data_IF_774688377723
#
_entry.id   IF_774688377723
#
_cell.length_a   1.000
_cell.length_b   1.000
_cell.length_c   1.000
_cell.angle_alpha   90.00
_cell.angle_beta   90.00
_cell.angle_gamma   90.00
#
_symmetry.space_group_name_H-M   'P 1'
#
loop_
_entity.id
_entity.type
_entity.pdbx_description
1 polymer ?
#
# COMPACT_ATOMS: atom_id res chain seq x y z
N UNK A 1 -15.69 21.64 13.19
CA UNK A 1 -14.41 21.62 13.19
C UNK A 1 -13.61 21.15 13.76
N UNK A 2 -13.70 19.87 14.12
CA UNK A 2 -12.84 18.82 15.32
C UNK A 2 -11.10 19.24 15.12
N UNK A 3 -10.61 19.73 16.59
CA UNK A 3 -9.86 20.54 16.70
C UNK A 3 -8.86 19.41 16.58
N UNK A 4 -8.91 18.01 17.08
CA UNK A 4 -8.00 17.03 16.32
C UNK A 4 -7.48 17.02 14.65
N UNK A 5 -8.17 17.52 14.11
CA UNK A 5 -8.38 16.99 13.06
C UNK A 5 -6.78 18.08 12.72
N UNK A 6 -6.97 19.10 13.31
CA UNK A 6 -6.33 20.49 12.87
C UNK A 6 -5.00 20.06 13.09
N UNK A 7 -4.53 19.76 14.41
CA UNK A 7 -3.55 19.16 15.35
C UNK A 7 -2.74 17.51 14.19
N UNK A 8 -4.04 16.99 14.03
CA UNK A 8 -3.08 16.09 13.09
C UNK A 8 -2.77 16.12 11.75
N UNK A 9 -3.34 17.37 10.82
CA UNK A 9 -2.74 17.77 10.26
C UNK A 9 -1.47 18.51 10.18
N UNK A 10 -1.42 19.55 10.85
CA UNK A 10 0.25 19.80 11.43
C UNK A 10 1.19 19.36 11.98
N UNK A 11 0.67 17.71 12.58
CA UNK A 11 1.65 16.92 12.98
C UNK A 11 2.31 16.27 11.64
N UNK A 12 1.47 15.66 10.68
CA UNK A 12 2.17 15.59 9.55
C UNK A 12 2.61 16.45 8.31
N UNK A 13 2.37 17.60 8.35
CA UNK A 13 2.70 18.75 7.57
C UNK A 13 4.08 18.98 8.22
N UNK A 14 4.17 19.27 9.11
CA UNK A 14 5.66 19.64 10.11
C UNK A 14 6.36 18.46 10.38
N UNK A 15 5.99 17.40 10.26
CA UNK A 15 6.73 15.85 9.89
C UNK A 15 7.25 15.95 8.22
N UNK A 16 6.14 16.04 7.59
CA UNK A 16 6.79 15.96 6.06
C UNK A 16 7.76 16.72 5.19
N UNK A 17 8.23 17.99 6.22
CA UNK A 17 8.99 18.62 6.41
C UNK A 17 10.47 18.81 7.23
N UNK A 18 9.85 17.76 8.03
CA UNK A 18 11.16 17.55 9.07
C UNK A 18 12.55 16.76 9.18
N UNK A 19 12.85 16.44 7.86
CA UNK A 19 14.31 16.00 6.97
C UNK A 19 15.60 16.46 7.53
N UNK A 20 16.82 16.04 7.88
CA UNK A 20 18.00 16.55 7.99
C UNK A 20 18.03 17.59 6.91
N UNK A 21 17.58 17.77 6.15
CA UNK A 21 18.24 18.93 5.07
C UNK A 21 17.10 20.00 5.60
N UNK A 22 15.82 19.72 5.97
CA UNK A 22 15.22 20.94 6.42
C UNK A 22 14.41 20.87 7.63
N UNK A 23 13.79 20.79 8.37
CA UNK A 23 13.74 21.28 10.10
C UNK A 23 14.71 20.70 10.77
N UNK A 24 15.50 19.64 10.16
CA UNK A 24 15.76 18.40 11.09
C UNK A 24 15.07 17.79 12.61
N UNK A 25 16.22 17.79 13.54
CA UNK A 25 15.63 17.21 14.94
C UNK A 25 14.25 17.82 15.56
N UNK A 26 15.05 19.58 15.49
CA UNK A 26 13.95 20.77 15.88
C UNK A 26 12.91 20.15 15.70
N UNK A 27 12.00 20.06 13.86
CA UNK A 27 10.68 19.90 13.06
C UNK A 27 10.38 18.54 13.73
N UNK A 28 11.43 17.51 13.82
CA UNK A 28 10.48 15.91 13.98
C UNK A 28 10.14 16.28 15.51
N UNK A 29 10.54 16.85 16.59
CA UNK A 29 10.07 17.34 17.98
C UNK A 29 9.17 18.05 18.04
N UNK A 30 8.96 18.88 17.13
CA UNK A 30 7.59 19.83 17.07
C UNK A 30 6.82 18.76 16.32
N UNK A 31 6.84 18.12 15.69
CA UNK A 31 5.47 17.23 14.95
C UNK A 31 5.19 15.85 15.72
N UNK A 32 6.24 15.38 16.70
CA UNK A 32 6.00 15.38 17.86
C UNK A 32 4.95 15.50 19.14
N UNK A 33 5.27 16.85 19.18
CA UNK A 33 4.12 17.66 20.05
C UNK A 33 2.89 17.93 19.36
N UNK A 34 3.26 18.29 18.01
CA UNK A 34 1.45 18.38 17.50
C UNK A 34 0.46 16.80 17.42
N UNK A 35 1.44 15.90 17.17
CA UNK A 35 0.67 14.44 17.42
C UNK A 35 0.22 13.84 18.43
N UNK A 36 1.08 14.20 19.81
CA UNK A 36 0.33 14.12 20.86
C UNK A 36 -0.84 15.39 21.33
N UNK A 37 -0.49 16.39 20.87
CA UNK A 37 -2.07 16.99 21.42
C UNK A 37 -2.76 16.61 20.38
N UNK A 38 -3.16 16.29 19.11
CA UNK A 38 -4.05 15.45 18.33
C UNK A 38 -4.54 14.17 18.79
N UNK A 39 -3.43 13.24 19.65
CA UNK A 39 -3.94 11.97 19.69
C UNK A 39 -5.28 12.71 21.08
N UNK A 40 -4.45 13.60 22.20
CA UNK A 40 -5.40 13.97 23.39
C UNK A 40 -6.46 14.12 22.71
N UNK A 41 -6.70 15.40 21.62
CA UNK A 41 -7.86 16.05 21.19
C UNK A 41 -8.86 14.64 20.77
N UNK A 42 -8.01 13.91 20.26
CA UNK A 42 -8.76 12.30 19.55
C UNK A 42 -10.23 11.54 20.87
N UNK A 43 -9.42 11.62 21.73
CA UNK A 43 -9.09 10.81 22.94
C UNK A 43 -10.61 11.41 23.84
N UNK A 44 -10.30 12.66 23.70
CA UNK A 44 -10.90 13.59 24.54
C UNK A 44 -12.73 13.31 23.56
N UNK A 45 -12.52 13.80 22.52
CA UNK A 45 -13.58 14.06 21.11
C UNK A 45 -14.36 12.64 21.10
N UNK A 46 -13.65 11.53 21.44
CA UNK A 46 -14.28 10.47 21.08
C UNK A 46 -14.88 10.09 22.74
N UNK A 47 -14.15 10.15 23.97
CA UNK A 47 -15.47 9.98 25.30
C UNK A 47 -16.64 11.29 25.40
N UNK A 48 -16.30 12.05 24.90
CA UNK A 48 -17.28 13.01 24.37
C UNK A 48 -18.50 12.91 24.10
N UNK A 49 -18.59 11.57 23.32
CA UNK A 49 -19.41 11.23 22.13
C UNK A 49 -19.37 12.54 20.95
N UNK A 50 -18.60 12.99 20.62
CA UNK A 50 -18.34 13.73 19.60
C UNK A 50 -17.58 13.16 18.44
N UNK A 51 -18.17 12.33 17.88
CA UNK A 51 -18.14 11.21 16.85
C UNK A 51 -18.45 11.61 15.81
N UNK A 52 -17.89 12.52 14.77
CA UNK A 52 -18.32 12.49 13.11
C UNK A 52 -17.26 12.61 12.01
N UNK A 53 -17.34 12.67 10.90
CA UNK A 53 -16.10 12.21 9.59
C UNK A 53 -14.94 13.15 9.86
N UNK A 54 -14.59 13.98 10.61
CA UNK A 54 -13.75 14.71 10.71
C UNK A 54 -13.20 14.64 11.86
N UNK A 55 -13.39 13.89 12.61
CA UNK A 55 -12.70 12.73 13.84
C UNK A 55 -11.89 11.81 13.25
N UNK A 56 -12.55 10.72 11.91
CA UNK A 56 -12.15 10.09 11.32
C UNK A 56 -10.63 10.05 10.64
N UNK A 57 -11.08 11.50 9.83
CA UNK A 57 -10.01 12.08 8.72
C UNK A 57 -9.02 12.62 10.35
N UNK A 58 -8.55 12.81 11.37
CA UNK A 58 -8.10 13.10 12.32
C UNK A 58 -6.81 11.78 12.71
N UNK A 59 -8.08 10.55 13.20
CA UNK A 59 -7.22 9.58 13.21
C UNK A 59 -6.72 8.66 12.18
N UNK A 60 -6.81 9.03 10.53
CA UNK A 60 -6.39 8.60 9.51
C UNK A 60 -5.04 9.26 9.52
N UNK A 61 -4.94 10.31 9.54
CA UNK A 61 -3.61 11.07 9.43
C UNK A 61 -2.62 10.91 10.53
N UNK A 62 -3.02 10.81 11.80
CA UNK A 62 -2.35 10.08 12.88
C UNK A 62 -1.51 9.19 12.13
N UNK A 63 -2.35 8.12 11.77
CA UNK A 63 -1.97 6.76 11.44
C UNK A 63 -1.14 6.65 10.69
N UNK A 64 -1.20 7.54 9.37
CA UNK A 64 -0.10 8.43 8.54
C UNK A 64 1.31 8.53 8.42
N UNK A 65 1.03 9.31 10.50
CA UNK A 65 2.12 9.85 11.46
C UNK A 65 2.85 8.67 11.74
N UNK A 66 2.17 7.24 12.08
CA UNK A 66 2.67 6.49 12.66
C UNK A 66 3.38 5.38 12.13
N UNK A 67 2.64 5.45 11.06
CA UNK A 67 3.55 4.89 9.16
C UNK A 67 4.91 5.26 9.18
N UNK A 68 4.93 6.69 9.53
CA UNK A 68 6.30 6.98 8.92
C UNK A 68 7.54 6.92 9.73
N UNK A 69 8.44 7.29 9.18
CA UNK A 69 9.78 7.70 9.58
C UNK A 69 9.80 8.50 10.80
N UNK A 70 9.95 8.69 12.31
CA UNK A 70 9.56 9.65 13.30
C UNK A 70 10.84 8.47 14.39
N UNK A 71 10.93 9.70 15.19
CA UNK A 71 12.31 8.89 16.37
C UNK A 71 11.61 8.36 17.81
N UNK A 72 10.45 8.25 17.42
CA UNK A 72 9.33 7.43 18.42
C UNK A 72 8.61 6.19 17.70
N UNK A 73 8.78 6.22 16.20
CA UNK A 73 8.42 4.87 15.48
C UNK A 73 7.96 3.33 16.01
N UNK A 74 6.97 2.96 16.21
CA UNK A 74 7.00 1.42 16.50
C UNK A 74 5.71 0.53 16.37
N UNK A 75 6.29 -0.49 15.82
CA UNK A 75 5.16 -1.35 15.43
C UNK A 75 3.50 -1.08 16.23
N UNK A 76 3.79 -1.28 17.38
CA UNK A 76 2.90 -1.12 18.54
C UNK A 76 1.93 0.25 18.47
N UNK A 77 2.25 1.68 18.28
CA UNK A 77 1.47 2.95 18.31
C UNK A 77 1.19 2.77 16.93
N UNK A 78 1.79 2.03 15.31
CA UNK A 78 0.80 1.87 14.20
C UNK A 78 -0.18 1.03 14.86
N UNK A 79 -0.19 0.25 15.13
CA UNK A 79 -1.34 -0.29 15.23
C UNK A 79 -2.42 -0.43 16.38
N UNK A 80 -1.72 0.60 17.39
CA UNK A 80 -3.31 0.56 18.24
C UNK A 80 -3.45 2.41 17.35
N UNK A 81 -2.82 3.32 16.33
CA UNK A 81 -3.51 4.37 16.12
C UNK A 81 -4.26 4.06 14.73
N UNK A 82 -4.12 2.35 13.95
CA UNK A 82 -5.07 1.56 13.38
C UNK A 82 -6.18 1.03 13.90
N UNK A 83 -6.49 0.90 15.32
CA UNK A 83 -7.17 -0.07 16.24
C UNK A 83 -8.34 1.23 16.40
N UNK A 84 -7.73 2.36 16.70
CA UNK A 84 -8.38 3.32 16.91
C UNK A 84 -9.55 4.13 15.76
N UNK A 85 -8.17 3.95 14.58
CA UNK A 85 -9.32 4.33 13.26
C UNK A 85 -10.23 3.70 13.35
N UNK A 86 -10.01 2.31 13.16
CA UNK A 86 -10.61 1.25 12.91
C UNK A 86 -12.32 1.24 13.69
N UNK A 87 -12.18 1.52 14.67
CA UNK A 87 -13.23 1.61 15.79
C UNK A 87 -14.16 3.04 15.76
N UNK A 88 -13.28 4.00 14.84
CA UNK A 88 -14.04 5.17 14.43
C UNK A 88 -14.70 4.91 13.40
N UNK A 89 -14.32 4.16 12.29
CA UNK A 89 -14.62 4.06 11.11
C UNK A 89 -16.19 3.24 10.80
N UNK A 90 -15.58 1.93 11.94
CA UNK A 90 -16.86 1.36 12.26
C UNK A 90 -18.09 1.60 13.30
N UNK A 91 -17.94 2.83 13.91
CA UNK A 91 -19.23 3.31 14.68
C UNK A 91 -19.67 5.06 13.95
N UNK A 92 -19.06 4.93 12.70
CA UNK A 92 -19.64 6.16 11.97
C UNK A 92 -20.61 5.19 10.77
N UNK A 93 -20.27 3.84 10.69
CA UNK A 93 -20.39 2.87 9.55
C UNK A 93 -20.07 3.08 8.35
N UNK A 94 -18.95 4.46 7.55
CA UNK A 94 -18.41 4.88 6.86
C UNK A 94 -17.97 3.58 5.73
N UNK A 95 -18.07 2.45 6.06
CA UNK A 95 -17.81 1.62 4.73
C UNK A 95 -19.27 1.37 3.86
N UNK A 96 -20.70 1.43 4.60
CA UNK A 96 -21.35 0.93 3.74
C UNK A 96 -22.50 2.39 3.78
N UNK A 97 -21.55 3.36 3.44
CA UNK A 97 -22.37 4.48 2.87
C UNK A 97 -23.30 4.62 1.58
N UNK A 98 -23.26 3.54 1.00
CA UNK A 98 -23.62 3.42 -0.11
C UNK A 98 -24.48 2.34 -0.64
N UNK A 99 -24.98 1.88 0.58
CA UNK A 99 -25.48 0.22 0.75
C UNK A 99 -26.71 0.20 0.12
N UNK A 100 -26.87 1.30 -0.10
CA UNK A 100 -28.83 1.90 -0.62
C UNK A 100 -28.02 2.32 -2.94
N UNK A 101 -26.99 2.56 -3.88
CA UNK A 101 -26.94 2.32 -4.70
C UNK A 101 -26.68 1.13 -5.00
N UNK A 102 -27.38 1.18 -6.74
CA UNK A 102 -27.79 -0.13 -7.30
C UNK A 102 -26.54 -0.65 -7.86
N UNK A 103 -25.17 0.26 -7.71
CA UNK A 103 -24.26 -0.19 -8.75
C UNK A 103 -23.02 -1.01 -7.71
N UNK A 104 -23.25 -0.56 -6.47
CA UNK A 104 -22.28 -0.72 -5.46
C UNK A 104 -21.97 -1.94 -4.89
N UNK A 105 -20.56 -2.38 -5.60
CA UNK A 105 -20.12 -3.59 -4.72
C UNK A 105 -20.61 -4.12 -3.45
N UNK A 106 -20.84 -5.61 -3.68
CA UNK A 106 -21.01 -6.35 -2.25
C UNK A 106 -20.21 -7.94 -2.24
N UNK A 107 -19.92 -8.50 -0.92
CA UNK A 107 -18.73 -8.88 -0.90
C UNK A 107 -19.63 -10.26 0.50
N UNK A 108 -19.30 -11.18 -0.15
CA UNK A 108 -19.85 -12.65 1.20
C UNK A 108 -18.61 -12.48 1.71
N UNK A 109 -18.75 -12.83 3.10
CA UNK A 109 -18.03 -13.08 4.35
C UNK A 109 -17.20 -14.45 3.87
N UNK A 110 -15.89 -14.77 4.08
CA UNK A 110 -14.57 -16.07 3.50
C UNK A 110 -15.09 -16.59 2.49
N UNK A 111 -15.22 -15.49 1.33
CA UNK A 111 -15.71 -15.67 -0.07
C UNK A 111 -14.48 -14.72 -0.85
N UNK A 112 -14.22 -14.61 -2.02
CA UNK A 112 -13.47 -13.84 -2.63
C UNK A 112 -14.24 -13.24 -3.22
N UNK A 113 -13.25 -11.76 -2.78
CA UNK A 113 -14.21 -10.44 -3.32
C UNK A 113 -13.99 -10.16 -5.04
N UNK A 114 -15.20 -11.12 -5.53
CA UNK A 114 -15.14 -11.03 -6.73
C UNK A 114 -15.41 -9.50 -7.14
N UNK A 115 -15.71 -8.71 -8.27
CA UNK A 115 -16.29 -8.10 -8.78
C UNK A 115 -16.77 -7.91 -9.96
N UNK A 116 -17.85 -8.47 -10.70
CA UNK A 116 -19.00 -8.79 -12.16
C UNK A 116 -18.76 -7.38 -12.46
N UNK A 117 -18.61 -8.04 -14.01
CA UNK A 117 -18.36 -6.71 -14.90
C UNK A 117 -19.83 -6.78 -14.81
N UNK A 118 -20.89 -5.57 -14.99
CA UNK A 118 -21.74 -5.51 -15.67
C UNK A 118 -21.75 -5.81 -17.38
N UNK A 119 -23.00 -6.60 -18.13
CA UNK A 119 -23.16 -6.83 -18.87
C UNK A 119 -23.45 -5.10 -19.99
N UNK A 120 -23.60 -3.99 -19.37
CA UNK A 120 -23.75 -2.69 -20.05
C UNK A 120 -22.87 -2.38 -20.69
N UNK A 121 -21.28 -2.81 -20.06
CA UNK A 121 -20.38 -2.32 -20.39
C UNK A 121 -19.44 -3.61 -21.35
N UNK A 122 -19.28 -3.18 -22.81
CA UNK A 122 -18.32 -3.72 -23.72
C UNK A 122 -17.39 -4.25 -23.35
N UNK A 123 -16.68 -5.94 -23.37
CA UNK A 123 -15.19 -5.53 -23.08
C UNK A 123 -14.49 -4.86 -23.65
N UNK A 124 -13.47 -3.96 -23.47
CA UNK A 124 -12.34 -3.25 -24.25
C UNK A 124 -11.05 -3.64 -24.31
N UNK A 125 -10.58 -3.54 -25.14
CA UNK A 125 -9.23 -4.06 -25.91
C UNK A 125 -8.38 -3.32 -24.79
N UNK A 126 -8.23 -2.13 -24.76
CA UNK A 126 -7.70 -1.08 -24.27
C UNK A 126 -8.21 -0.07 -23.53
N UNK A 127 -8.00 0.70 -22.31
CA UNK A 127 -8.05 1.52 -21.51
C UNK A 127 -8.61 2.88 -22.58
N UNK A 128 -9.63 3.69 -21.78
CA UNK A 128 -10.16 5.00 -22.62
C UNK A 128 -9.99 6.10 -21.24
N UNK A 129 -8.60 5.69 -20.74
CA UNK A 129 -8.62 6.80 -19.53
C UNK A 129 -7.87 8.30 -20.04
N UNK A 130 -8.53 9.36 -19.75
CA UNK A 130 -8.04 10.86 -20.58
C UNK A 130 -6.76 10.56 -19.71
N UNK A 131 -5.95 11.23 -19.71
CA UNK A 131 -4.40 12.05 -19.06
C UNK A 131 -5.03 13.08 -18.50
N UNK A 132 -4.65 13.30 -17.22
CA UNK A 132 -4.93 13.87 -16.57
C UNK A 132 -4.11 15.44 -17.05
N UNK A 133 -4.76 16.57 -17.22
CA UNK A 133 -4.21 17.90 -17.98
C UNK A 133 -3.03 18.64 -16.93
N UNK A 134 -1.89 17.66 -16.73
CA UNK A 134 -0.35 18.13 -16.77
C UNK A 134 0.69 17.20 -17.50
N UNK A 135 1.49 17.30 -18.34
CA UNK A 135 2.57 16.27 -17.68
C UNK A 135 3.86 16.69 -17.22
N UNK A 136 3.90 17.75 -16.77
CA UNK A 136 4.88 18.26 -15.78
C UNK A 136 4.80 17.62 -14.39
N UNK A 137 3.27 17.49 -14.15
CA UNK A 137 3.32 16.66 -12.73
C UNK A 137 3.16 15.36 -12.61
N UNK A 138 3.60 14.57 -13.98
CA UNK A 138 3.85 13.18 -13.95
C UNK A 138 4.92 12.90 -13.98
N UNK A 139 6.06 13.35 -13.68
CA UNK A 139 7.33 13.07 -12.58
C UNK A 139 7.34 12.92 -11.35
N UNK A 140 5.93 12.38 -10.74
CA UNK A 140 5.71 12.40 -9.44
C UNK A 140 6.02 10.70 -9.51
N UNK A 141 6.50 9.96 -8.51
CA UNK A 141 6.11 9.03 -7.58
C UNK A 141 5.12 8.74 -6.76
N UNK A 142 4.12 9.92 -7.29
CA UNK A 142 2.85 10.36 -5.87
C UNK A 142 1.89 9.42 -6.49
N UNK A 143 1.41 8.97 -5.18
CA UNK A 143 0.07 8.52 -4.78
C UNK A 143 -1.39 10.27 -5.47
N UNK A 144 -0.88 10.37 -6.47
CA UNK A 144 -1.42 11.87 -7.21
C UNK A 144 -2.62 11.05 -7.96
N UNK A 145 -2.77 10.56 -8.59
CA UNK A 145 -4.08 10.19 -9.11
C UNK A 145 -5.35 9.72 -7.89
N UNK A 146 -5.73 10.44 -7.49
CA UNK A 146 -7.11 10.39 -6.87
C UNK A 146 -7.29 11.02 -8.20
N UNK A 147 -9.07 10.42 -8.17
CA UNK A 147 -9.93 11.30 -8.91
C UNK A 147 -10.61 12.77 -8.80
N UNK A 148 -10.52 13.07 -9.88
CA UNK A 148 -11.25 14.81 -10.34
C UNK A 148 -12.42 15.07 -9.48
N UNK A 149 -12.51 16.15 -8.40
CA UNK A 149 -13.80 16.63 -8.25
C UNK A 149 -14.18 17.40 -9.17
N UNK A 150 -15.71 16.72 -8.91
CA UNK A 150 -16.62 17.39 -10.06
C UNK A 150 -16.84 18.80 -9.39
N UNK A 151 -16.98 20.36 -10.76
CA UNK A 151 -16.85 21.31 -10.28
C UNK A 151 -18.65 21.71 -9.64
N UNK A 152 -19.49 20.54 -10.29
CA UNK A 152 -20.75 20.81 -10.16
C UNK A 152 -21.63 19.71 -9.19
N UNK A 153 -20.86 19.35 -8.22
CA UNK A 153 -21.19 18.37 -7.13
C UNK A 153 -21.50 19.32 -5.64
N UNK A 154 -22.63 18.93 -4.79
CA UNK A 154 -22.97 19.24 -3.93
C UNK A 154 -22.62 19.44 -2.57
N UNK A 155 -22.10 20.18 -1.68
CA UNK A 155 -21.76 20.19 -0.83
C UNK A 155 -21.70 18.52 0.18
N UNK A 156 -22.75 17.97 0.09
CA UNK A 156 -23.31 16.94 0.51
C UNK A 156 -22.46 15.69 -0.36
N UNK A 157 -22.37 15.54 -1.35
CA UNK A 157 -21.70 14.68 -2.68
C UNK A 157 -20.27 15.27 -2.11
N UNK A 158 -19.97 16.08 -2.17
CA UNK A 158 -18.52 16.42 -1.84
C UNK A 158 -17.94 15.73 -0.49
N UNK A 159 -19.15 15.58 0.59
CA UNK A 159 -18.35 15.36 1.75
C UNK A 159 -18.70 13.54 1.73
N UNK A 160 -19.48 12.93 1.03
CA UNK A 160 -20.14 11.84 0.93
C UNK A 160 -18.64 11.20 -0.14
N UNK A 161 -17.85 11.88 -1.27
CA UNK A 161 -16.65 11.40 -1.54
C UNK A 161 -15.36 11.55 -0.58
N UNK A 162 -15.48 13.11 0.12
CA UNK A 162 -14.47 12.71 1.15
C UNK A 162 -14.39 11.66 1.95
N UNK A 163 -15.69 11.28 2.67
CA UNK A 163 -15.93 9.79 3.59
C UNK A 163 -15.71 8.73 2.98
N UNK A 164 -15.95 8.53 1.18
CA UNK A 164 -15.18 7.23 0.30
C UNK A 164 -13.78 6.86 0.42
N UNK A 165 -13.45 8.35 0.01
CA UNK A 165 -11.50 8.59 0.17
C UNK A 165 -11.29 8.14 1.15
N UNK A 166 -12.04 8.58 2.13
CA UNK A 166 -10.92 8.52 3.85
C UNK A 166 -11.20 6.76 3.99
N UNK A 167 -12.43 5.76 3.89
CA UNK A 167 -12.07 4.76 4.35
C UNK A 167 -11.03 4.02 2.87
N UNK A 168 -11.47 4.31 1.68
CA UNK A 168 -10.23 3.23 1.04
C UNK A 168 -9.05 3.63 1.30
N UNK A 169 -8.82 4.93 1.52
CA UNK A 169 -7.02 5.29 2.09
C UNK A 169 -6.86 4.74 3.54
N UNK A 170 -7.77 3.99 4.43
CA UNK A 170 -7.80 3.23 5.62
C UNK A 170 -7.39 2.00 5.28
N UNK A 171 -8.14 1.37 4.79
CA UNK A 171 -7.94 0.22 4.05
C UNK A 171 -6.76 0.22 3.19
N UNK A 172 -5.92 0.73 2.60
CA UNK A 172 -4.73 0.89 2.27
C UNK A 172 -3.65 1.22 3.34
N UNK A 173 -3.75 1.80 4.37
CA UNK A 173 -2.97 1.76 5.58
C UNK A 173 -3.32 0.41 6.20
N UNK A 174 -4.30 -0.06 6.41
CA UNK A 174 -4.22 -1.47 7.21
C UNK A 174 -3.82 -2.20 6.43
N UNK A 175 -4.23 -2.88 4.81
CA UNK A 175 -3.52 -3.56 3.83
C UNK A 175 -2.21 -3.60 4.36
N UNK A 176 -1.23 -2.29 4.40
CA UNK A 176 0.32 -2.61 4.24
C UNK A 176 0.66 -2.72 5.72
N UNK A 177 -0.02 -2.41 6.60
CA UNK A 177 0.49 -3.09 7.81
C UNK A 177 0.27 -4.24 8.15
N UNK A 178 -0.86 -4.88 7.85
CA UNK A 178 -1.37 -6.68 7.46
C UNK A 178 -0.41 -7.02 6.35
N UNK A 179 0.16 -6.75 5.80
CA UNK A 179 1.48 -6.97 4.95
C UNK A 179 2.56 -7.35 5.83
N UNK A 180 3.13 -5.95 6.82
CA UNK A 180 3.93 -6.40 7.32
C UNK A 180 4.43 -7.16 8.19
N UNK A 181 3.07 -7.20 8.96
CA UNK A 181 2.85 -8.51 9.77
C UNK A 181 2.77 -9.90 9.31
N UNK A 182 2.21 -9.90 7.68
CA UNK A 182 2.28 -11.17 7.49
C UNK A 182 4.04 -11.83 7.22
N UNK A 183 4.86 -10.57 6.73
CA UNK A 183 6.45 -10.57 6.58
C UNK A 183 7.00 -11.05 7.40
N UNK A 184 6.91 -10.47 8.46
CA UNK A 184 7.50 -10.61 9.75
C UNK A 184 7.27 -12.04 10.49
N UNK A 185 6.09 -12.60 10.11
CA UNK A 185 5.65 -13.71 11.12
C UNK A 185 4.96 -12.96 12.27
N UNK A 186 4.14 -12.13 12.29
CA UNK A 186 3.80 -11.40 13.50
C UNK A 186 2.23 -11.68 13.56
N UNK A 187 1.88 -12.16 14.42
CA UNK A 187 0.04 -11.88 15.05
C UNK A 187 -0.33 -10.98 13.98
N UNK A 188 -1.14 -11.34 13.17
CA UNK A 188 -2.27 -9.91 12.07
C UNK A 188 -3.27 -9.70 13.24
N UNK A 189 -3.15 -8.04 13.54
CA UNK A 189 -4.48 -7.59 13.81
C UNK A 189 -6.05 -8.12 13.26
N UNK A 190 -6.89 -7.89 14.47
CA UNK A 190 -8.58 -8.66 13.16
C UNK A 190 -9.38 -7.61 12.92
N UNK A 191 -8.97 -6.38 12.02
CA UNK A 191 -9.40 -4.94 12.09
C UNK A 191 -11.16 -4.97 10.98
N UNK A 192 -11.81 -4.55 11.58
CA UNK A 192 -13.17 -4.39 10.99
C UNK A 192 -13.10 -3.88 9.34
N UNK A 193 -11.80 -3.29 9.15
CA UNK A 193 -11.27 -2.51 8.07
C UNK A 193 -10.26 -3.66 7.05
N UNK A 194 -10.07 -4.54 7.10
CA UNK A 194 -9.61 -5.86 6.75
C UNK A 194 -10.15 -6.63 6.06
N UNK A 195 -12.06 -6.43 6.35
CA UNK A 195 -12.93 -7.65 5.52
C UNK A 195 -13.54 -6.98 4.82
N UNK A 196 -13.50 -7.72 3.40
CA UNK A 196 -14.36 -6.99 2.28
C UNK A 196 -15.59 -7.17 2.79
N UNK A 197 -16.22 -8.35 3.33
CA UNK A 197 -17.72 -8.31 3.58
C UNK A 197 -18.22 -6.70 3.89
N UNK A 198 -17.40 -6.13 5.21
CA UNK A 198 -18.11 -4.58 5.51
C UNK A 198 -17.79 -3.34 4.62
N UNK A 199 -17.37 -3.63 3.40
CA UNK A 199 -17.40 -2.63 2.27
C UNK A 199 -18.51 -2.57 1.35
N UNK A 200 -19.34 -1.83 1.28
CA UNK A 200 -21.04 -1.52 0.20
C UNK A 200 -20.42 0.15 0.21
N UNK A 201 -18.99 0.08 -0.43
CA UNK A 201 -18.89 1.74 -1.23
C UNK A 201 -18.53 1.51 -2.23
N UNK A 202 -19.14 2.74 -2.97
CA UNK A 202 -18.41 2.74 -4.40
C UNK A 202 -16.81 2.77 -5.03
N UNK A 203 -16.40 2.32 -5.30
CA UNK A 203 -14.80 2.34 -5.42
C UNK A 203 -14.81 3.99 -5.78
N UNK A 204 -13.53 4.30 -5.91
CA UNK A 204 -13.06 5.76 -6.08
C UNK A 204 -13.05 5.89 -7.42
N UNK A 205 -13.67 7.36 -7.94
CA UNK A 205 -13.87 7.65 -9.31
C UNK A 205 -15.34 7.13 -9.94
N UNK A 206 -16.14 5.99 -9.09
CA UNK A 206 -17.28 5.39 -10.06
C UNK A 206 -18.49 6.50 -10.25
N UNK A 207 -18.30 7.38 -9.30
CA UNK A 207 -19.64 8.74 -9.01
C UNK A 207 -18.79 9.30 -10.43
N UNK A 208 -18.10 10.17 -10.71
CA UNK A 208 -17.16 10.98 -11.53
C UNK A 208 -17.42 10.14 -12.77
N UNK A 209 -17.61 8.90 -12.88
CA UNK A 209 -18.16 8.26 -14.37
C UNK A 209 -19.71 8.56 -14.79
N UNK A 210 -20.34 9.14 -13.59
CA UNK A 210 -21.78 9.03 -13.87
C UNK A 210 -21.86 10.67 -14.63
N UNK A 211 -21.31 11.07 -14.28
CA UNK A 211 -21.36 12.54 -15.21
C UNK A 211 -20.72 12.55 -16.72
N UNK A 212 -21.49 13.25 -17.24
CA UNK A 212 -21.70 13.05 -19.26
C UNK A 212 -20.51 13.45 -19.64
N UNK A 213 -19.21 14.32 -19.03
CA UNK A 213 -18.21 14.51 -19.43
C UNK A 213 -17.04 14.02 -18.81
N UNK A 214 -17.49 12.95 -18.13
CA UNK A 214 -16.67 11.74 -17.71
C UNK A 214 -16.64 10.43 -17.78
N UNK A 215 -17.85 10.29 -18.63
CA UNK A 215 -18.37 8.99 -18.99
C UNK A 215 -17.39 8.22 -20.16
N UNK A 216 -16.79 7.52 -19.80
CA UNK A 216 -15.94 7.11 -21.36
C UNK A 216 -16.85 6.04 -21.93
N UNK A 217 -17.59 5.33 -21.10
CA UNK A 217 -18.26 3.85 -21.75
C UNK A 217 -17.39 2.63 -21.75
N UNK A 218 -16.78 2.88 -20.47
CA UNK A 218 -15.95 1.83 -20.08
C UNK A 218 -16.31 1.54 -18.58
N UNK A 219 -16.42 0.27 -18.14
CA UNK A 219 -16.89 0.41 -17.02
C UNK A 219 -15.93 0.74 -15.57
N UNK A 220 -16.25 1.59 -14.75
CA UNK A 220 -15.86 2.27 -13.49
C UNK A 220 -14.99 1.20 -12.93
N UNK A 221 -15.34 0.27 -12.69
CA UNK A 221 -14.69 -0.63 -11.51
C UNK A 221 -13.61 -1.46 -12.63
N UNK A 222 -13.21 -0.69 -13.58
CA UNK A 222 -12.07 -1.13 -14.24
C UNK A 222 -11.32 -0.02 -14.20
N UNK A 223 -11.28 0.96 -13.74
CA UNK A 223 -10.75 1.81 -13.77
C UNK A 223 -8.91 1.58 -12.78
N UNK A 224 -8.07 2.51 -12.89
CA UNK A 224 -6.81 1.94 -11.88
C UNK A 224 -7.28 2.14 -10.51
N UNK A 225 -8.22 3.07 -10.15
CA UNK A 225 -8.18 3.47 -9.12
C UNK A 225 -9.17 2.21 -8.05
N UNK A 226 -10.35 1.59 -8.74
CA UNK A 226 -10.83 0.32 -8.71
C UNK A 226 -10.04 -0.75 -9.04
N UNK A 227 -9.26 -1.24 -9.11
CA UNK A 227 -8.57 -1.85 -9.29
C UNK A 227 -7.34 -2.25 -8.04
N UNK A 228 -6.69 -0.91 -7.90
CA UNK A 228 -6.19 -0.73 -6.54
C UNK A 228 -7.13 -1.40 -5.43
N UNK A 229 -8.32 -0.76 -5.52
CA UNK A 229 -8.83 -1.07 -4.16
C UNK A 229 -9.67 -2.36 -4.15
N UNK A 230 -9.80 -3.37 -5.45
CA UNK A 230 -9.52 -4.70 -5.26
C UNK A 230 -8.54 -5.62 -4.99
N UNK A 231 -7.41 -5.00 -5.62
CA UNK A 231 -6.29 -5.47 -5.45
C UNK A 231 -6.25 -5.89 -3.49
N UNK A 232 -6.12 -4.46 -2.94
CA UNK A 232 -6.49 -4.38 -1.49
C UNK A 232 -7.49 -5.52 -0.57
N UNK A 233 -8.39 -5.51 -1.14
CA UNK A 233 -9.79 -6.63 -0.77
C UNK A 233 -9.59 -8.42 -0.90
N UNK A 234 -8.74 -8.27 -2.48
CA UNK A 234 -8.05 -9.71 -2.48
C UNK A 234 -6.96 -10.01 -1.64
N UNK A 235 -6.32 -9.01 -1.24
CA UNK A 235 -5.09 -9.39 -0.28
C UNK A 235 -5.65 -9.87 0.70
N UNK A 236 -5.71 -8.67 1.19
CA UNK A 236 -6.60 -8.89 2.73
C UNK A 236 -7.87 -10.23 2.95
N UNK A 237 -8.65 -10.86 2.10
CA UNK A 237 -9.07 -11.73 1.69
C UNK A 237 -8.25 -13.23 1.94
N UNK A 238 -7.26 -12.95 1.09
CA UNK A 238 -6.12 -14.21 1.52
C UNK A 238 -5.37 -14.14 2.53
N UNK A 239 -5.15 -13.38 3.39
CA UNK A 239 -5.11 -13.19 4.98
C UNK A 239 -5.40 -13.69 5.73
N UNK A 240 -6.65 -13.46 5.92
CA UNK A 240 -7.96 -14.22 6.64
C UNK A 240 -8.25 -15.87 6.68
N UNK A 241 -7.76 -16.25 5.10
CA UNK A 241 -7.72 -17.71 5.51
C UNK A 241 -6.27 -18.43 5.83
N UNK A 242 -4.94 -17.59 6.12
CA UNK A 242 -4.15 -17.91 7.16
C UNK A 242 -4.04 -18.20 8.32
N UNK A 243 -4.92 -17.58 8.66
CA UNK A 243 -5.31 -17.34 9.96
C UNK A 243 -6.31 -18.46 11.21
N UNK A 244 -7.06 -18.86 10.11
CA UNK A 244 -8.23 -19.59 10.18
C UNK A 244 -7.55 -21.07 10.14
N UNK A 245 -6.64 -21.75 11.81
CA UNK A 245 -6.50 -23.03 11.97
C UNK A 245 -7.36 -23.90 11.41
N UNK A 246 -6.64 -24.77 10.28
CA UNK A 246 -6.19 -26.47 10.43
C UNK A 246 -7.67 -27.16 10.31
N UNK A 247 -9.06 -26.66 10.44
CA UNK A 247 -9.78 -27.65 11.09
C UNK A 247 -11.14 -28.02 9.86
N UNK A 248 -11.14 -26.88 8.91
CA UNK A 248 -12.14 -26.88 7.89
C UNK A 248 -11.70 -26.92 6.83
N UNK A 249 -12.67 -28.17 5.98
CA UNK A 249 -12.93 -28.15 4.79
C UNK A 249 -11.79 -27.47 3.82
N UNK A 250 -10.89 -29.19 3.36
CA UNK A 250 -9.87 -28.99 2.24
C UNK A 250 -10.54 -28.79 0.82
N UNK A 251 -11.38 -28.86 0.06
CA UNK A 251 -12.44 -28.41 -0.95
C UNK A 251 -12.70 -27.04 -0.40
N UNK A 252 -13.52 -26.41 0.35
CA UNK A 252 -13.66 -25.08 0.28
C UNK A 252 -11.87 -23.99 0.42
N UNK A 253 -11.08 -24.55 1.22
CA UNK A 253 -10.05 -23.72 0.58
C UNK A 253 -9.55 -24.16 -0.79
N UNK A 254 -9.41 -24.85 -1.26
CA UNK A 254 -9.28 -25.27 -2.68
C UNK A 254 -10.34 -24.21 -3.85
N UNK A 255 -11.52 -24.52 -3.41
CA UNK A 255 -12.38 -23.70 -4.14
C UNK A 255 -12.34 -21.90 -4.60
N UNK A 256 -12.46 -21.50 -3.19
CA UNK A 256 -11.86 -20.07 -3.15
C UNK A 256 -10.32 -20.14 -3.58
N UNK A 257 -9.35 -20.52 -3.35
CA UNK A 257 -7.93 -20.37 -4.17
C UNK A 257 -8.08 -20.69 -5.19
N UNK A 258 -8.84 -21.41 -6.34
CA UNK A 258 -8.92 -21.07 -7.59
C UNK A 258 -9.75 -19.36 -7.75
N UNK A 259 -11.03 -19.26 -7.17
CA UNK A 259 -11.68 -18.24 -7.63
C UNK A 259 -10.63 -17.07 -7.18
N UNK A 260 -9.66 -16.69 -5.80
CA UNK A 260 -9.02 -15.70 -5.91
C UNK A 260 -7.66 -15.62 -7.15
N UNK A 261 -7.09 -17.02 -7.79
CA UNK A 261 -6.51 -16.87 -8.71
C UNK A 261 -7.07 -16.39 -10.37
N UNK A 262 -8.75 -16.56 -10.36
CA UNK A 262 -9.15 -16.03 -11.18
C UNK A 262 -9.17 -14.68 -11.00
N UNK A 263 -9.78 -14.55 -9.93
CA UNK A 263 -9.62 -12.96 -9.67
C UNK A 263 -8.58 -12.51 -9.48
N UNK A 264 -7.31 -12.55 -9.34
CA UNK A 264 -6.01 -11.80 -9.77
C UNK A 264 -5.60 -11.94 -11.30
N UNK A 265 -5.93 -12.87 -11.62
CA UNK A 265 -5.43 -12.96 -13.17
C UNK A 265 -6.51 -11.67 -14.10
N UNK A 266 -7.89 -11.78 -13.55
CA UNK A 266 -8.65 -10.98 -13.52
C UNK A 266 -8.45 -9.60 -14.06
N UNK A 267 -7.45 -9.17 -12.29
CA UNK A 267 -7.17 -8.13 -12.02
C UNK A 267 -5.51 -7.75 -13.29
N UNK A 268 -4.85 -8.91 -12.90
CA UNK A 268 -4.10 -8.53 -14.08
C UNK A 268 -4.35 -7.87 -15.15
N UNK A 269 -5.46 -9.03 -16.21
CA UNK A 269 -5.54 -8.32 -17.42
C UNK A 269 -5.75 -7.26 -17.55
N UNK A 270 -6.59 -6.63 -16.71
CA UNK A 270 -7.75 -5.40 -16.69
C UNK A 270 -6.02 -4.35 -16.53
N UNK A 271 -5.26 -4.62 -15.56
CA UNK A 271 -3.99 -3.91 -15.46
C UNK A 271 -3.31 -3.28 -17.04
N UNK A 272 -2.78 -4.87 -17.39
CA UNK A 272 -2.51 -4.48 -18.45
C UNK A 272 -2.86 -3.55 -19.96
N UNK A 273 -4.23 -3.76 -19.94
CA UNK A 273 -4.92 -2.96 -20.88
C UNK A 273 -4.41 -1.06 -20.20
N UNK A 274 -4.41 -0.58 -19.22
CA UNK A 274 -3.86 0.15 -18.93
C UNK A 274 -2.63 0.60 -19.44
N UNK A 275 -2.57 1.04 -20.74
CA UNK A 275 -1.29 1.49 -21.35
C UNK A 275 -1.19 3.04 -21.18
N UNK A 276 -1.96 3.66 -21.27
CA UNK A 276 -2.21 5.00 -21.12
C UNK A 276 -1.07 6.04 -19.97
N UNK A 277 -0.40 5.10 -18.65
CA UNK A 277 0.49 5.08 -18.09
C UNK A 277 -0.04 6.42 -17.13
N UNK A 278 -1.84 6.42 -16.84
CA UNK A 278 -2.04 7.50 -15.86
C UNK A 278 -1.44 7.32 -14.24
N UNK A 279 -1.07 6.39 -14.24
CA UNK A 279 -0.42 6.56 -12.71
C UNK A 279 0.31 5.35 -13.15
N UNK A 280 1.84 5.47 -13.27
CA UNK A 280 2.62 4.18 -12.72
C UNK A 280 2.36 3.71 -11.53
N UNK A 281 2.54 4.41 -10.72
CA UNK A 281 2.85 4.02 -9.20
C UNK A 281 1.86 3.58 -8.88
N UNK A 282 0.91 3.49 -9.07
CA UNK A 282 -0.93 2.59 -8.84
C UNK A 282 -0.63 1.70 -9.59
N UNK A 283 -0.21 2.11 -10.44
CA UNK A 283 -0.03 0.08 -11.45
C UNK A 283 0.76 -0.62 -10.64
N UNK A 284 2.10 -0.01 -10.26
CA UNK A 284 2.96 -1.14 -9.64
C UNK A 284 2.69 -1.55 -8.67
N UNK A 285 2.04 -0.64 -7.61
CA UNK A 285 1.35 -0.86 -6.29
C UNK A 285 0.54 -2.07 -6.77
N UNK A 286 -0.25 -2.28 -7.60
CA UNK A 286 -1.20 -3.13 -7.68
C UNK A 286 -0.79 -4.61 -8.17
N UNK A 287 0.39 -4.55 -9.15
CA UNK A 287 1.17 -5.20 -9.78
C UNK A 287 1.80 -6.19 -8.26
N UNK A 288 2.33 -5.39 -7.48
CA UNK A 288 2.87 -5.65 -6.34
C UNK A 288 1.80 -6.34 -5.08
N UNK A 289 0.79 -6.08 -4.33
CA UNK A 289 -0.61 -6.73 -4.15
C UNK A 289 -1.06 -7.99 -4.98
N UNK A 290 -1.21 -8.18 -6.38
CA UNK A 290 -1.10 -9.12 -6.94
C UNK A 290 -0.39 -10.14 -6.79
N UNK A 291 1.34 -10.04 -6.95
CA UNK A 291 2.14 -10.84 -6.69
C UNK A 291 1.88 -11.42 -4.63
N UNK A 292 1.95 -10.56 -4.07
CA UNK A 292 2.15 -11.14 -2.71
C UNK A 292 0.67 -11.71 -2.64
N UNK A 293 -0.07 -11.65 -3.37
CA UNK A 293 -1.20 -12.61 -3.01
C UNK A 293 -1.16 -13.81 -3.54
N UNK A 294 -0.55 -14.13 -5.25
CA UNK A 294 0.00 -15.32 -5.55
C UNK A 294 0.98 -15.78 -4.52
N UNK A 295 1.93 -15.39 -4.10
CA UNK A 295 3.04 -15.82 -3.35
C UNK A 295 2.99 -16.01 -2.14
N UNK A 296 1.32 -15.80 -1.27
CA UNK A 296 1.17 -16.18 -0.10
C UNK A 296 0.14 -17.84 -0.25
N UNK A 297 -0.21 -17.50 -1.45
CA UNK A 297 -0.88 -18.80 -2.18
C UNK A 297 0.34 -20.12 -1.91
N UNK A 298 1.51 -19.66 -2.91
CA UNK A 298 2.79 -20.58 -3.26
C UNK A 298 2.95 -20.98 -1.86
N UNK A 299 3.08 -20.53 -0.90
CA UNK A 299 3.37 -20.85 0.89
C UNK A 299 2.50 -21.89 1.58
N UNK A 300 1.10 -21.29 1.36
CA UNK A 300 0.20 -22.38 1.80
C UNK A 300 -0.01 -23.85 1.12
N UNK A 301 -0.09 -23.44 -0.26
CA UNK A 301 0.18 -24.85 -1.12
C UNK A 301 1.34 -25.51 -0.76
N UNK A 302 2.04 -25.56 -0.38
CA UNK A 302 3.20 -26.21 -0.47
C UNK A 302 2.73 -27.34 1.53
N UNK A 303 1.40 -26.98 1.64
CA UNK A 303 0.68 -27.45 2.75
C UNK A 303 -0.65 -28.80 2.39
N UNK A 304 -1.27 -28.20 1.42
CA UNK A 304 -2.00 -28.79 0.69
C UNK A 304 -1.21 -30.14 -0.44
N UNK A 305 0.18 -30.01 -0.94
CA UNK A 305 1.03 -31.20 -1.24
C UNK A 305 0.29 -32.83 -1.29
N UNK A 306 -0.57 -33.17 0.09
CA UNK A 306 -1.23 -34.42 0.82
C UNK A 306 -1.94 -34.84 -0.90
N UNK A 307 -2.09 -34.09 -1.84
CA UNK A 307 -3.64 -34.57 -2.85
C UNK A 307 -2.08 -34.83 -4.38
N UNK A 308 -1.38 -35.01 -4.49
CA UNK A 308 -0.57 -35.84 -5.66
C UNK A 308 -0.46 -35.14 -6.89
N UNK A 309 -1.09 -33.95 -7.07
CA UNK A 309 -0.69 -33.10 -8.37
C UNK A 309 0.57 -32.29 -8.29
N UNK A 310 1.33 -33.01 -9.51
CA UNK A 310 2.73 -32.62 -9.63
C UNK A 310 2.86 -31.51 -9.26
N UNK A 311 3.79 -31.56 -8.35
CA UNK A 311 4.46 -30.52 -8.13
C UNK A 311 5.42 -28.88 -9.04
N UNK A 312 5.53 -29.91 -10.38
CA UNK A 312 6.46 -29.23 -11.19
C UNK A 312 5.88 -27.53 -11.85
N UNK A 313 4.46 -27.85 -12.30
CA UNK A 313 3.35 -26.98 -13.06
C UNK A 313 4.04 -25.48 -12.68
N UNK A 314 3.66 -26.10 -11.08
CA UNK A 314 3.13 -24.65 -10.32
C UNK A 314 4.25 -23.67 -9.67
N UNK A 315 5.52 -24.80 -9.78
CA UNK A 315 6.55 -23.72 -9.43
C UNK A 315 7.36 -23.06 -10.54
N UNK A 316 7.19 -23.42 -11.95
CA UNK A 316 7.31 -22.95 -13.07
C UNK A 316 6.73 -21.48 -13.18
N UNK A 317 5.45 -21.37 -12.85
CA UNK A 317 4.48 -20.38 -12.87
C UNK A 317 4.88 -19.32 -11.63
N UNK A 318 4.98 -19.88 -10.43
CA UNK A 318 5.66 -19.10 -9.33
C UNK A 318 7.00 -18.30 -10.02
N UNK A 319 8.05 -18.85 -10.94
CA UNK A 319 8.99 -18.22 -11.14
C UNK A 319 8.58 -17.02 -12.36
N UNK A 320 7.47 -17.37 -13.32
CA UNK A 320 7.63 -16.31 -13.95
C UNK A 320 6.94 -15.35 -14.16
N UNK A 321 6.09 -15.27 -12.58
CA UNK A 321 5.88 -13.78 -11.25
C UNK A 321 6.90 -13.57 -10.88
N UNK A 322 7.31 -14.02 -10.76
CA UNK A 322 8.96 -13.25 -9.72
C UNK A 322 9.86 -12.90 -10.45
N UNK A 323 9.84 -13.11 -11.96
CA UNK A 323 10.92 -12.50 -12.78
C UNK A 323 10.18 -11.08 -13.49
N UNK A 324 8.97 -11.22 -13.61
CA UNK A 324 8.11 -10.58 -13.85
C UNK A 324 8.11 -9.13 -13.15
N UNK A 325 7.82 -9.32 -11.73
CA UNK A 325 7.87 -8.62 -10.80
C UNK A 325 8.89 -8.19 -10.49
N UNK A 326 10.64 -8.59 -10.87
CA UNK A 326 12.00 -8.08 -10.78
C UNK A 326 12.22 -7.61 -11.88
N UNK A 327 11.34 -7.51 -12.51
CA UNK A 327 11.85 -7.04 -13.84
C UNK A 327 10.66 -5.05 -14.21
N UNK A 328 9.68 -5.04 -13.55
CA UNK A 328 8.90 -3.94 -13.26
C UNK A 328 9.15 -3.52 -12.38
N UNK A 329 9.91 -4.20 -10.98
CA UNK A 329 10.58 -3.49 -9.76
C UNK A 329 12.26 -3.06 -9.99
N UNK A 330 13.13 -3.13 -11.00
CA UNK A 330 13.75 -2.42 -11.82
C UNK A 330 13.54 -1.21 -12.31
N UNK A 331 13.03 -1.40 -12.98
CA UNK A 331 12.60 -0.26 -13.26
C UNK A 331 12.26 0.85 -12.76
N UNK A 332 11.47 0.58 -11.80
CA UNK A 332 10.71 1.43 -10.33
C UNK A 332 12.58 1.93 -9.87
N UNK A 333 13.27 1.39 -9.68
CA UNK A 333 14.69 0.94 -9.02
C UNK A 333 15.43 2.28 -9.70
N UNK A 334 15.96 1.99 -10.90
CA UNK A 334 16.61 3.15 -11.95
C UNK A 334 15.51 4.57 -11.68
N UNK A 335 14.33 4.77 -11.45
CA UNK A 335 14.02 6.10 -11.52
C UNK A 335 13.91 6.95 -10.18
N UNK A 336 13.94 5.90 -9.01
CA UNK A 336 14.73 6.49 -8.11
C UNK A 336 16.15 6.48 -7.83
N UNK A 337 16.75 6.36 -8.79
CA UNK A 337 18.21 6.36 -8.53
C UNK A 337 18.76 7.67 -9.21
N UNK A 338 17.98 8.01 -9.88
CA UNK A 338 17.97 8.81 -10.95
C UNK A 338 17.10 10.28 -9.83
N UNK A 339 16.38 9.91 -9.10
CA UNK A 339 15.71 10.89 -8.03
C UNK A 339 16.73 11.14 -7.34
N UNK A 340 17.61 10.47 -6.93
CA UNK A 340 18.71 10.23 -5.57
C UNK A 340 19.64 11.21 -5.81
N UNK A 341 19.92 11.47 -7.39
CA UNK A 341 21.03 12.56 -7.72
C UNK A 341 20.76 14.37 -7.86
N UNK A 342 19.17 13.93 -7.82
CA UNK A 342 18.45 15.71 -7.68
C UNK A 342 17.85 15.88 -5.79
N UNK A 343 18.43 15.21 -5.01
CA UNK A 343 17.72 15.72 -3.63
C UNK A 343 17.79 17.50 -3.21
N UNK A 344 18.98 18.12 -3.94
CA UNK A 344 19.08 19.26 -3.53
C UNK A 344 18.33 20.08 -4.70
N UNK A 345 17.54 19.72 -5.65
CA UNK A 345 16.35 20.12 -6.57
C UNK A 345 15.30 19.64 -6.15
N UNK A 346 14.07 20.97 -7.08
CA UNK A 346 12.69 20.78 -6.90
C UNK A 346 11.98 19.10 -6.63
N UNK A 347 13.30 18.25 -7.22
CA UNK A 347 12.61 17.15 -7.76
C UNK A 347 13.39 15.96 -6.98
N UNK A 348 13.69 16.83 -5.71
CA UNK A 348 14.49 16.05 -4.65
C UNK A 348 13.76 15.90 -3.55
N UNK A 349 12.29 16.65 -3.87
CA UNK A 349 10.76 16.78 -2.85
C UNK A 349 10.52 15.43 -2.82
N UNK A 350 10.78 15.00 -3.88
CA UNK A 350 9.81 13.14 -3.83
C UNK A 350 10.59 12.49 -2.42
N UNK A 351 11.91 12.66 -2.19
CA UNK A 351 12.36 12.03 -1.06
C UNK A 351 12.32 12.68 0.10
N UNK A 352 12.38 13.78 -0.06
CA UNK A 352 12.91 14.90 1.36
C UNK A 352 11.67 14.76 1.83
N UNK A 353 10.72 14.36 1.23
CA UNK A 353 8.91 15.14 2.07
C UNK A 353 8.47 14.01 2.32
N UNK A 354 8.76 12.50 2.29
CA UNK A 354 7.92 11.17 2.04
C UNK A 354 9.25 10.27 3.38
N UNK A 355 8.79 10.57 4.67
CA UNK A 355 9.15 10.07 5.68
C UNK A 355 8.38 8.38 5.53
N UNK A 356 7.42 8.27 5.05
CA UNK A 356 6.66 6.63 5.01
C UNK A 356 7.42 6.19 4.04
N UNK A 357 8.11 6.47 2.93
CA UNK A 357 8.91 5.63 2.24
C UNK A 357 9.96 4.23 2.57
N UNK A 358 10.59 4.73 4.13
CA UNK A 358 11.24 3.88 4.10
C UNK A 358 11.13 2.74 4.64
N UNK A 359 9.94 2.29 5.49
CA UNK A 359 9.44 1.05 5.75
C UNK A 359 9.13 0.49 4.27
N UNK A 360 8.84 1.21 2.96
CA UNK A 360 8.28 0.37 2.20
C UNK A 360 9.29 -0.36 1.46
N UNK A 361 10.36 0.71 1.27
CA UNK A 361 11.98 0.31 0.88
C UNK A 361 12.55 -0.83 1.70
N UNK A 362 11.86 -0.94 2.97
CA UNK A 362 12.97 -1.68 3.49
C UNK A 362 11.88 -3.37 3.36
N UNK A 363 10.07 -3.06 3.28
CA UNK A 363 9.69 -4.28 2.24
C UNK A 363 10.62 -4.75 1.38
N UNK A 364 10.29 -4.06 -0.12
CA UNK A 364 11.05 -4.51 -0.71
C UNK A 364 12.39 -5.07 -0.63
N UNK A 365 13.35 -4.51 0.03
CA UNK A 365 14.85 -5.63 0.33
C UNK A 365 14.31 -6.86 0.74
N UNK A 366 13.35 -6.88 1.86
CA UNK A 366 12.69 -8.40 2.64
C UNK A 366 12.00 -9.12 1.66
N UNK A 367 11.38 -8.51 0.56
CA UNK A 367 10.68 -9.06 -0.33
C UNK A 367 11.94 -9.91 -1.29
N UNK A 368 12.73 -9.50 -1.73
CA UNK A 368 14.30 -9.84 -2.52
C UNK A 368 14.75 -10.82 -2.11
N UNK A 369 14.92 -10.45 -0.95
CA UNK A 369 15.69 -11.85 0.30
C UNK A 369 14.54 -13.01 0.10
N UNK A 370 13.30 -12.74 0.65
CA UNK A 370 12.62 -14.32 0.83
C UNK A 370 12.51 -14.47 -0.56
N UNK A 371 12.31 -13.85 -1.73
CA UNK A 371 12.53 -14.49 -3.21
C UNK A 371 13.79 -15.49 -3.39
N UNK A 372 15.18 -14.97 -2.99
CA UNK A 372 16.40 -15.47 -3.44
C UNK A 372 16.23 -16.52 -2.45
N UNK A 373 15.75 -17.17 -1.15
CA UNK A 373 15.89 -17.78 -0.22
C UNK A 373 15.15 -18.90 -1.26
N UNK A 374 14.06 -18.96 -1.35
CA UNK A 374 12.95 -19.62 -2.06
C UNK A 374 13.49 -20.64 -2.97
N UNK A 375 14.32 -19.50 -4.27
CA UNK A 375 14.78 -20.26 -5.12
C UNK A 375 16.32 -19.54 -5.45
N UNK A 376 17.24 -20.29 -4.76
CA UNK A 376 18.83 -19.53 -5.29
C UNK A 376 19.01 -19.47 -6.29
N UNK A 377 18.11 -19.93 -7.69
CA UNK A 377 18.98 -19.65 -8.76
C UNK A 377 18.40 -18.03 -8.96
N UNK A 378 17.50 -17.38 -8.57
CA UNK A 378 17.04 -15.91 -8.87
C UNK A 378 17.95 -14.96 -8.16
N UNK A 379 19.26 -15.29 -8.29
CA UNK A 379 20.37 -14.34 -8.51
C UNK A 379 19.63 -12.72 -8.56
N UNK A 380 19.34 -12.32 -10.02
CA UNK A 380 18.80 -10.89 -10.00
C UNK A 380 18.16 -10.57 -9.06
N UNK A 381 17.34 -11.13 -7.92
CA UNK A 381 16.97 -10.72 -7.05
C UNK A 381 17.92 -10.20 -5.90
N UNK A 382 18.91 -10.60 -5.47
CA UNK A 382 20.04 -9.93 -4.85
C UNK A 382 20.54 -8.94 -5.54
N UNK A 383 20.81 -8.44 -6.56
CA UNK A 383 21.09 -7.38 -7.29
C UNK A 383 20.09 -6.31 -7.18
N UNK A 384 19.27 -6.89 -7.05
CA UNK A 384 17.71 -5.61 -7.17
C UNK A 384 17.84 -5.12 -5.45
N UNK A 385 17.96 -6.13 -4.77
CA UNK A 385 17.72 -5.85 -3.18
C UNK A 385 19.05 -4.91 -2.91
N UNK A 386 20.24 -4.70 -3.57
CA UNK A 386 21.29 -3.84 -3.35
C UNK A 386 20.61 -2.64 -3.62
N UNK A 387 20.32 -2.46 -4.98
CA UNK A 387 19.51 -1.14 -5.97
C UNK A 387 18.40 -0.65 -4.46
N UNK A 388 17.64 -1.24 -3.83
CA UNK A 388 16.65 -0.60 -3.17
C UNK A 388 17.41 -0.49 -1.73
N UNK A 389 18.52 -1.10 -1.41
CA UNK A 389 19.43 -0.52 -0.11
C UNK A 389 19.42 0.90 -0.05
N UNK A 390 20.52 0.79 -1.41
CA UNK A 390 20.91 2.62 -1.63
C UNK A 390 19.54 3.52 -1.57
N UNK A 391 18.18 3.97 -1.93
CA UNK A 391 17.39 4.69 -1.25
C UNK A 391 17.19 4.52 0.05
N UNK A 392 17.25 3.14 0.70
CA UNK A 392 16.93 3.34 2.36
C UNK A 392 18.25 3.66 2.78
N UNK A 393 19.24 3.53 2.65
CA UNK A 393 20.24 4.38 3.17
C UNK A 393 19.78 5.91 3.44
N UNK A 394 19.64 6.49 2.06
CA UNK A 394 19.34 7.86 1.98
C UNK A 394 18.22 8.34 2.72
N UNK A 395 17.02 7.70 2.76
CA UNK A 395 16.25 7.99 3.77
C UNK A 395 16.06 7.62 5.23
N UNK A 396 17.20 6.74 5.46
CA UNK A 396 17.06 6.42 6.88
C UNK A 396 18.20 7.89 7.52
N UNK A 397 18.92 8.21 6.11
CA UNK A 397 19.97 9.50 6.65
C UNK A 397 18.95 10.58 7.24
N UNK A 398 18.06 10.70 6.15
CA UNK A 398 16.70 12.20 5.75
C UNK A 398 16.19 11.47 7.48
N UNK A 399 15.66 10.51 7.98
CA UNK A 399 14.55 10.38 8.67
C UNK A 399 15.06 9.68 9.51
N UNK A 400 16.04 9.88 10.40
CA UNK A 400 16.26 8.85 11.70
C UNK A 400 15.24 8.41 12.56
N UNK A 401 15.53 7.39 12.49
CA UNK A 401 14.56 6.50 13.51
C UNK A 401 15.31 5.13 14.14
N UNK A 402 15.28 4.84 15.04
CA UNK A 402 15.98 3.89 16.12
C UNK A 402 15.53 2.55 15.72
N UNK A 403 14.06 2.56 15.34
CA UNK A 403 13.17 0.67 14.92
C UNK A 403 13.98 0.88 13.21
N UNK A 404 13.76 1.94 12.45
CA UNK A 404 13.70 1.73 10.84
C UNK A 404 15.44 1.32 10.64
N UNK A 405 16.39 1.94 11.52
CA UNK A 405 17.65 1.86 11.65
C UNK A 405 18.37 0.20 11.54
N UNK A 406 17.59 -0.21 12.59
CA UNK A 406 17.81 -1.16 13.16
C UNK A 406 17.13 -2.93 12.13
N UNK A 407 16.46 -2.43 11.81
CA UNK A 407 15.53 -3.02 10.63
C UNK A 407 16.36 -3.34 9.41
N UNK A 408 17.24 -1.80 9.10
CA UNK A 408 17.94 -1.73 7.56
C UNK A 408 19.04 -2.09 8.12
N UNK A 409 20.31 -2.52 9.24
CA UNK A 409 21.07 -2.82 9.29
C UNK A 409 21.21 -4.62 9.03
N UNK A 410 19.46 -4.70 10.52
CA UNK A 410 19.13 -6.57 10.00
C UNK A 410 19.17 -7.34 8.32
N UNK A 411 18.18 -6.32 7.70
CA UNK A 411 18.60 -6.55 5.66
C UNK A 411 19.84 -6.77 5.23
N UNK A 412 20.32 -5.51 5.77
CA UNK A 412 22.04 -5.38 4.98
C UNK A 412 22.76 -6.76 5.64
N UNK A 413 22.57 -7.48 7.29
CA UNK A 413 23.33 -8.23 7.05
C UNK A 413 23.07 -9.81 6.52
N UNK A 414 21.56 -9.58 6.57
CA UNK A 414 21.12 -10.88 5.39
C UNK A 414 21.57 -10.61 4.16
N UNK A 415 21.25 -9.46 4.06
CA UNK A 415 22.10 -9.47 2.27
C UNK A 415 23.20 -9.65 1.98
N UNK A 416 24.04 -9.31 2.63
CA UNK A 416 25.63 -10.21 2.64
C UNK A 416 25.78 -11.09 2.89
N UNK A 417 24.84 -12.04 3.81
CA UNK A 417 25.07 -13.54 3.72
C UNK A 417 24.77 -14.15 2.89
N UNK A 418 23.78 -13.71 1.90
CA UNK A 418 22.87 -14.15 1.00
C UNK A 418 24.40 -13.87 0.15
N UNK A 419 24.56 -12.92 -0.66
CA UNK A 419 25.67 -12.35 -1.12
C UNK A 419 26.75 -13.37 -1.01
N UNK A 420 27.53 -13.37 -0.27
CA UNK A 420 28.71 -13.94 0.08
C UNK A 420 28.50 -15.86 -0.26
N UNK A 421 27.45 -16.09 -0.54
CA UNK A 421 26.62 -17.57 -0.88
C UNK A 421 26.28 -17.83 -2.07
N UNK A 422 26.60 -16.72 -3.11
CA UNK A 422 26.70 -16.84 -4.38
C UNK A 422 27.81 -16.15 -4.68
N UNK A 423 28.69 -15.99 -4.51
CA UNK A 423 30.16 -15.39 -5.01
C UNK A 423 29.93 -14.13 -5.04
N UNK A 424 28.70 -13.55 -5.08
CA UNK A 424 28.43 -12.06 -5.47
C UNK A 424 29.26 -11.03 -4.57
N UNK A 425 29.59 -9.37 -5.33
CA UNK A 425 30.04 -8.70 -4.38
C UNK A 425 29.31 -8.33 -3.22
N UNK A 426 29.81 -7.70 -2.10
CA UNK A 426 28.53 -7.95 -0.98
C UNK A 426 27.82 -6.30 -1.07
N UNK A 427 26.98 -5.52 -0.76
CA UNK A 427 26.47 -4.34 -0.49
C UNK A 427 27.58 -3.03 -0.11
N UNK A 428 27.99 -2.49 -0.99
CA UNK A 428 28.55 -1.05 -0.51
C UNK A 428 28.16 -0.97 0.91
N UNK A 429 29.18 -0.01 1.39
CA UNK A 429 28.96 0.40 3.12
C UNK A 429 27.98 1.25 2.96
N UNK A 430 27.18 1.93 4.04
CA UNK A 430 26.13 3.28 3.89
C UNK A 430 26.92 4.46 3.47
N UNK A 431 28.31 4.48 4.31
CA UNK A 431 28.54 5.96 3.62
C UNK A 431 29.21 6.53 2.51
N UNK A 432 29.28 4.88 1.78
CA UNK A 432 29.53 5.42 0.21
C UNK A 432 28.68 5.18 -0.40
N UNK A 433 27.72 4.78 0.32
CA UNK A 433 26.03 4.79 -1.20
C UNK A 433 25.62 6.00 -0.71
N UNK A 434 25.74 7.06 0.31
CA UNK A 434 24.88 8.11 0.43
C UNK A 434 25.80 9.21 -0.33
N UNK A 435 24.92 10.47 -0.55
CA UNK A 435 25.02 11.64 -1.43
C UNK A 435 26.16 12.17 -0.54
N UNK A 436 27.00 12.82 -0.85
CA UNK A 436 28.30 13.56 0.22
C UNK A 436 27.58 14.65 1.07
N UNK A 437 25.98 15.47 0.74
CA UNK A 437 25.14 16.33 1.10
C UNK A 437 24.88 15.09 2.49
N UNK A 438 24.76 14.14 3.04
CA UNK A 438 24.16 13.59 4.05
C UNK A 438 25.63 12.35 4.36
N UNK A 439 26.56 12.43 4.14
CA UNK A 439 27.71 12.07 4.66
C UNK A 439 28.07 12.92 6.11
N UNK A 440 27.23 13.31 6.73
CA UNK A 440 27.69 14.08 8.06
C UNK A 440 27.88 13.07 9.59
#
# INVERSE_FOLDING_TARGET
>A
MQPALIYAALAVATLLKASEIELGASGRNRALWFRQAAQNALENSWSSQWIDPGLAAAALLCAIFESSAHPQSSSERLAESLSFLDSIIRTLNLTALDVHEPDVSTFVRGAVPVVYRSSRYPPMKECLCRPQEDPAEQLTYAWTSTPVWDQNWSDAEVKREECRRLCWSALSLASEYVSQCAFNQEKQPNFFLTEPANYKLLFPGEVLSRSPVHNTGQSPKESIWALHCRCMLLWNACQVLRDTSVREDDGRRVEFTVQAWGEADAISDAIDRHICNMDTALIYTCRELVYKCTFQRHLTSTLSSLQGLSSDTNSMFSRKHAEEWLHYQEQLAKRIKVAIHHLSELDGHLLTRRPFGVTWFANQVATCLSLWSRDRTLVHALELAKSFLVPLYVLNALWPSPSQKRRCDDLRESLGKACASTSIPPPLPAHLSLPPMLRQ
#
